data_IF_980813173554
#
_entry.id   IF_980813173554
#
_cell.length_a   1.000
_cell.length_b   1.000
_cell.length_c   1.000
_cell.angle_alpha   90.00
_cell.angle_beta   90.00
_cell.angle_gamma   90.00
#
_symmetry.space_group_name_H-M   'P 1'
#
loop_
_entity.id
_entity.type
_entity.pdbx_description
1 polymer ?
#
# COMPACT_ATOMS: atom_id res chain seq x y z
N UNK A 1 -5.86 13.04 -6.67
CA UNK A 1 -6.26 11.73 -6.37
C UNK A 1 -5.74 11.09 -5.51
N UNK A 2 -6.41 9.99 -4.88
CA UNK A 2 -5.74 9.86 -2.97
C UNK A 2 -5.03 8.97 -3.75
N UNK A 3 -3.64 8.29 -2.98
CA UNK A 3 -2.84 6.47 -3.41
C UNK A 3 -3.08 5.19 -2.49
N UNK A 4 -3.25 4.32 -2.60
CA UNK A 4 -4.00 3.12 -1.26
C UNK A 4 -3.08 2.32 -1.90
N UNK A 5 -2.77 1.47 -0.66
CA UNK A 5 -1.79 0.34 -1.22
C UNK A 5 -3.24 -0.54 -0.32
N UNK A 6 -3.81 -1.83 -1.57
CA UNK A 6 -4.02 -2.93 -1.06
C UNK A 6 -3.19 -3.93 -0.70
N UNK A 7 -3.16 -4.37 0.45
CA UNK A 7 -2.30 -6.29 0.74
C UNK A 7 -3.38 -7.20 0.63
N UNK A 8 -3.06 -8.31 -0.49
CA UNK A 8 -3.71 -9.22 -0.52
C UNK A 8 -3.08 -10.47 0.05
N UNK A 9 -4.14 -11.37 0.62
CA UNK A 9 -3.94 -12.60 1.38
C UNK A 9 -4.65 -13.53 0.76
N UNK A 10 -4.51 -15.20 -0.14
CA UNK A 10 -5.65 -15.54 -1.31
C UNK A 10 -6.38 -16.31 -0.01
N UNK A 11 -7.33 -16.67 0.31
CA UNK A 11 -7.80 -17.88 1.08
C UNK A 11 -7.95 -19.09 0.18
N UNK A 12 -8.39 -20.10 1.13
CA UNK A 12 -8.47 -21.73 0.02
C UNK A 12 -9.26 -21.40 -1.36
N UNK A 13 -10.59 -20.59 -1.67
CA UNK A 13 -10.60 -20.78 -2.90
C UNK A 13 -9.92 -19.55 -3.86
N UNK A 14 -9.35 -18.69 -3.30
CA UNK A 14 -8.51 -18.14 -4.05
C UNK A 14 -7.26 -18.92 -4.56
N UNK A 15 -6.74 -19.70 -4.13
CA UNK A 15 -5.68 -20.31 -4.31
C UNK A 15 -6.01 -21.61 -5.14
N UNK A 16 -7.08 -22.18 -4.31
CA UNK A 16 -7.20 -23.36 -6.05
C UNK A 16 -7.54 -22.73 -7.51
N UNK A 17 -8.04 -21.17 -7.17
CA UNK A 17 -8.62 -20.81 -7.99
C UNK A 17 -7.28 -20.04 -9.43
N UNK A 18 -6.30 -19.71 -8.54
CA UNK A 18 -4.66 -19.21 -8.48
C UNK A 18 -4.27 -20.07 -9.69
N UNK A 19 -4.33 -21.65 -8.97
CA UNK A 19 -3.82 -22.46 -9.33
C UNK A 19 -4.44 -23.21 -10.49
N UNK A 20 -5.38 -23.28 -11.09
CA UNK A 20 -6.64 -23.68 -11.89
C UNK A 20 -6.33 -22.95 -13.58
N UNK A 21 -5.94 -21.64 -12.80
CA UNK A 21 -5.94 -20.10 -13.49
C UNK A 21 -5.10 -18.74 -12.92
N UNK A 22 -3.98 -18.47 -13.23
CA UNK A 22 -2.55 -17.73 -12.87
C UNK A 22 -3.28 -16.15 -13.51
N UNK A 23 -4.26 -16.20 -14.24
CA UNK A 23 -4.62 -14.78 -14.48
C UNK A 23 -6.10 -14.51 -14.03
N UNK A 24 -6.07 -15.04 -13.02
CA UNK A 24 -7.65 -15.08 -12.23
C UNK A 24 -7.58 -13.65 -11.74
N UNK A 25 -6.80 -13.40 -10.93
CA UNK A 25 -6.67 -11.98 -10.19
C UNK A 25 -6.26 -11.10 -11.04
N UNK A 26 -5.72 -11.16 -12.09
CA UNK A 26 -5.21 -9.96 -13.05
C UNK A 26 -6.93 -9.49 -13.77
N UNK A 27 -7.55 -10.70 -14.60
CA UNK A 27 -8.95 -10.72 -14.71
C UNK A 27 -10.31 -10.19 -14.08
N UNK A 28 -10.04 -10.86 -12.94
CA UNK A 28 -10.88 -10.04 -11.74
C UNK A 28 -11.19 -8.17 -11.69
N UNK A 29 -9.49 -8.13 -11.65
CA UNK A 29 -9.21 -6.65 -11.28
C UNK A 29 -9.57 -5.90 -12.78
N UNK A 30 -9.57 -6.44 -13.61
CA UNK A 30 -9.58 -5.73 -14.63
C UNK A 30 -11.61 -5.80 -15.14
N UNK A 31 -12.47 -6.64 -14.59
CA UNK A 31 -13.45 -6.86 -14.85
C UNK A 31 -14.07 -5.94 -13.85
N UNK A 32 -13.87 -5.33 -12.81
CA UNK A 32 -14.32 -4.40 -11.94
C UNK A 32 -14.67 -3.34 -12.60
N UNK A 33 -16.15 -2.65 -12.24
CA UNK A 33 -16.66 -1.61 -13.12
C UNK A 33 -16.63 -0.33 -12.56
N UNK A 34 -15.25 0.05 -11.98
CA UNK A 34 -15.11 1.55 -11.19
C UNK A 34 -14.14 2.13 -11.81
N UNK A 35 -14.89 3.15 -13.02
CA UNK A 35 -13.66 4.06 -13.89
C UNK A 35 -13.36 4.69 -13.29
N UNK A 36 -13.33 5.05 -12.27
CA UNK A 36 -12.91 5.95 -10.87
C UNK A 36 -11.42 5.78 -10.36
N UNK A 37 -11.44 4.36 -10.51
CA UNK A 37 -10.07 3.88 -9.95
C UNK A 37 -9.61 3.22 -10.81
N UNK A 38 -8.32 3.62 -10.73
CA UNK A 38 -7.15 3.48 -11.65
C UNK A 38 -5.88 2.27 -10.96
N UNK A 39 -6.01 1.17 -11.33
CA UNK A 39 -4.77 0.36 -10.20
C UNK A 39 -3.50 0.68 -11.71
N UNK A 40 -2.79 1.46 -10.31
CA UNK A 40 -1.38 1.57 -11.12
C UNK A 40 -0.50 0.54 -11.23
N UNK A 41 -0.66 -0.37 -10.46
CA UNK A 41 0.42 -1.70 -10.37
C UNK A 41 -0.13 -3.17 -9.91
N UNK A 42 0.30 -4.44 -9.94
CA UNK A 42 -0.09 -5.49 -9.04
C UNK A 42 1.18 -6.22 -8.88
N UNK A 43 1.43 -6.75 -7.68
CA UNK A 43 2.68 -7.12 -8.01
C UNK A 43 2.39 -8.90 -7.02
N UNK A 44 3.39 -10.15 -7.41
CA UNK A 44 3.25 -11.06 -6.30
C UNK A 44 4.51 -10.57 -5.39
N UNK A 45 4.37 -10.61 -4.14
CA UNK A 45 5.43 -10.54 -3.09
C UNK A 45 5.82 -11.73 -2.30
N UNK A 46 6.81 -11.97 -1.66
CA UNK A 46 7.19 -13.26 -1.27
C UNK A 46 7.34 -12.55 0.65
N UNK A 47 6.18 -12.51 1.23
CA UNK A 47 5.88 -11.75 2.60
C UNK A 47 4.71 -12.54 3.04
N UNK A 48 4.47 -11.46 3.84
CA UNK A 48 3.21 -11.55 4.90
C UNK A 48 1.92 -11.83 4.01
N UNK A 49 2.26 -11.38 2.85
CA UNK A 49 0.94 -11.08 2.09
C UNK A 49 1.31 -11.73 0.51
N UNK A 50 0.48 -12.34 -0.30
CA UNK A 50 0.73 -12.88 -1.67
C UNK A 50 1.01 -12.27 -2.10
N UNK A 51 0.12 -10.78 -2.07
CA UNK A 51 0.17 -9.85 -3.24
C UNK A 51 -0.01 -8.34 -2.68
N UNK A 52 0.56 -7.55 -3.75
CA UNK A 52 0.49 -5.78 -3.42
C UNK A 52 -0.32 -5.04 -4.49
N UNK A 53 -1.10 -4.65 -4.58
CA UNK A 53 -1.77 -4.03 -5.67
C UNK A 53 -1.84 -2.20 -5.02
N UNK A 54 -1.55 -1.49 -6.27
CA UNK A 54 -1.21 0.17 -6.15
C UNK A 54 -2.35 0.67 -6.63
N UNK A 55 -3.43 1.72 -5.92
CA UNK A 55 -4.83 2.00 -6.74
C UNK A 55 -4.73 3.59 -6.99
N UNK A 56 -5.13 4.28 -7.75
CA UNK A 56 -5.68 5.95 -7.76
C UNK A 56 -7.10 5.50 -7.23
N UNK A 57 -7.45 6.33 -6.15
CA UNK A 57 -8.70 6.89 -6.28
C UNK A 57 -9.88 7.94 -6.33
N UNK A 58 -11.00 8.44 -6.03
CA UNK A 58 -11.03 9.84 -5.89
C UNK A 58 -11.06 10.47 -3.66
N UNK A 59 -11.86 8.96 -3.33
CA UNK A 59 -12.19 9.22 -1.72
C UNK A 59 -11.43 7.75 -2.01
N UNK A 60 -11.76 7.55 -0.12
CA UNK A 60 -11.91 6.18 0.81
C UNK A 60 -13.28 5.28 0.50
N UNK A 61 -13.96 5.75 -0.19
CA UNK A 61 -15.18 4.72 -0.39
C UNK A 61 -15.27 4.04 -1.53
N UNK A 62 -14.58 5.08 -2.98
CA UNK A 62 -14.48 4.64 -3.96
C UNK A 62 -13.63 3.22 -3.47
N UNK A 63 -12.12 3.42 -3.21
CA UNK A 63 -11.18 2.37 -2.89
C UNK A 63 -11.61 1.64 -1.82
N UNK A 64 -12.76 1.92 -1.10
CA UNK A 64 -13.37 0.27 -0.03
C UNK A 64 -14.16 -0.49 -1.16
N UNK A 65 -14.79 0.47 -1.93
CA UNK A 65 -15.71 -0.97 -3.21
C UNK A 65 -14.98 -1.38 -3.83
N UNK A 66 -13.93 -0.59 -4.30
CA UNK A 66 -13.31 -1.47 -5.09
C UNK A 66 -12.14 -2.62 -4.46
N UNK A 67 -12.26 -2.53 -3.55
CA UNK A 67 -11.03 -3.73 -2.74
C UNK A 67 -12.24 -4.94 -1.90
N UNK A 68 -13.85 -4.60 -1.82
CA UNK A 68 -14.75 -5.52 -1.73
C UNK A 68 -14.92 -6.43 -2.38
N UNK A 69 -14.94 -5.47 -3.93
CA UNK A 69 -15.75 -6.38 -4.84
C UNK A 69 -14.10 -7.17 -5.66
N UNK A 70 -12.86 -6.58 -5.25
CA UNK A 70 -12.00 -7.37 -5.79
C UNK A 70 -11.62 -8.75 -4.59
N UNK A 71 -12.01 -8.23 -3.33
CA UNK A 71 -11.87 -9.62 -2.48
C UNK A 71 -12.82 -10.58 -2.57
N UNK A 72 -13.95 -10.40 -2.32
CA UNK A 72 -15.02 -11.24 -2.85
C UNK A 72 -14.87 -12.08 -4.41
N UNK A 73 -14.54 -11.83 -5.55
CA UNK A 73 -14.53 -12.18 -6.65
C UNK A 73 -13.17 -12.87 -6.43
N UNK A 74 -11.74 -12.29 -6.59
CA UNK A 74 -10.64 -13.18 -6.37
C UNK A 74 -10.65 -14.33 -5.40
N UNK A 75 -11.64 -14.31 -4.25
CA UNK A 75 -10.83 -14.92 -3.08
C UNK A 75 -10.30 -14.62 -2.46
N UNK A 76 -9.71 -13.24 -1.59
CA UNK A 76 -8.58 -12.69 -0.75
C UNK A 76 -9.28 -11.98 0.28
N UNK A 77 -8.24 -12.05 1.05
CA UNK A 77 -8.45 -11.10 2.50
C UNK A 77 -7.88 -9.98 2.09
N UNK A 78 -8.24 -8.40 1.70
CA UNK A 78 -7.81 -7.52 1.66
C UNK A 78 -7.63 -6.46 2.78
N UNK A 79 -6.61 -6.08 2.77
CA UNK A 79 -5.96 -4.89 4.13
C UNK A 79 -5.99 -3.50 3.03
N UNK A 80 -6.74 -2.87 2.75
CA UNK A 80 -6.73 -1.45 2.33
C UNK A 80 -6.45 -0.40 3.14
N UNK A 81 -4.73 0.26 2.33
CA UNK A 81 -4.05 1.55 3.16
C UNK A 81 -4.24 2.62 1.98
N UNK A 82 -4.65 3.47 3.28
CA UNK A 82 -4.33 5.02 2.34
C UNK A 82 -3.24 5.12 2.47
N UNK A 83 -2.33 5.93 1.70
CA UNK A 83 -0.81 6.21 1.47
C UNK A 83 -0.71 7.87 0.99
N UNK A 84 0.37 8.30 1.77
CA UNK A 84 0.54 9.73 1.70
C UNK A 84 1.81 9.54 1.27
N UNK A 85 2.44 9.98 0.13
CA UNK A 85 3.47 10.01 -0.48
C UNK A 85 4.53 11.07 0.81
N UNK A 86 5.70 10.25 1.02
CA UNK A 86 6.87 11.48 1.98
C UNK A 86 6.67 12.34 1.71
N UNK A 87 6.72 12.67 0.58
CA UNK A 87 7.07 14.00 -0.35
C UNK A 87 6.22 15.28 0.60
N UNK A 88 4.78 14.81 0.93
CA UNK A 88 3.91 15.45 2.13
C UNK A 88 3.86 15.87 2.92
N UNK A 89 5.02 15.42 3.92
CA UNK A 89 5.03 15.71 5.13
C UNK A 89 6.12 16.22 5.51
N UNK A 90 6.83 17.17 4.64
CA UNK A 90 8.33 18.41 4.18
C UNK A 90 7.29 19.60 5.29
N UNK A 91 6.13 19.59 5.92
CA UNK A 91 5.51 21.11 6.61
C UNK A 91 5.92 20.54 8.39
N UNK A 92 6.72 20.54 8.73
CA UNK A 92 7.16 20.73 10.03
C UNK A 92 8.57 21.12 9.28
N UNK A 93 9.13 22.25 10.33
CA UNK A 93 10.30 22.87 10.66
C UNK A 93 10.51 22.00 11.45
N UNK A 94 11.83 21.21 11.24
CA UNK A 94 12.41 20.82 12.83
C UNK A 94 12.92 21.97 13.26
N UNK A 95 12.60 22.64 14.00
CA UNK A 95 13.31 23.75 14.89
C UNK A 95 14.84 22.53 15.36
N UNK A 96 15.82 23.37 14.73
CA UNK A 96 16.87 22.89 14.75
C UNK A 96 17.05 22.10 16.64
N UNK A 97 17.50 21.00 16.54
CA UNK A 97 18.07 20.34 18.14
C UNK A 97 19.42 21.12 17.93
N UNK A 98 19.96 21.71 18.32
CA UNK A 98 20.94 22.28 18.89
C UNK A 98 21.56 21.46 19.68
N UNK A 99 22.43 21.19 19.31
CA UNK A 99 23.30 19.97 20.13
C UNK A 99 24.03 20.99 20.63
N UNK A 100 24.18 21.70 21.88
CA UNK A 100 25.20 22.42 22.75
C UNK A 100 26.32 21.47 22.51
N UNK A 101 27.31 22.94 22.03
CA UNK A 101 28.46 22.56 21.71
C UNK A 101 29.29 22.01 23.86
N UNK A 102 29.01 21.73 24.57
CA UNK A 102 29.21 21.76 25.50
C UNK A 102 30.23 20.35 25.99
N UNK A 103 30.97 20.01 25.01
CA UNK A 103 31.57 18.37 25.10
C UNK A 103 32.95 18.67 24.52
N UNK A 104 33.50 19.62 24.56
CA UNK A 104 34.95 20.03 23.63
C UNK A 104 35.73 21.33 24.53
N UNK A 105 35.34 21.17 25.52
CA UNK A 105 36.56 21.74 26.85
C UNK A 105 36.99 20.77 27.78
N UNK A 106 37.80 19.53 27.39
CA UNK A 106 38.79 19.05 27.83
C UNK A 106 40.24 19.27 27.15
N UNK A 107 40.55 19.85 27.90
CA UNK A 107 42.09 20.30 27.10
C UNK A 107 43.18 19.16 28.03
N UNK A 108 43.55 18.24 27.36
CA UNK A 108 44.26 17.04 28.23
C UNK A 108 46.22 17.81 28.22
N UNK A 109 46.47 18.97 28.40
CA UNK A 109 47.50 19.46 28.98
C UNK A 109 47.25 20.40 30.45
N UNK A 110 47.28 19.30 31.77
CA UNK A 110 47.01 19.47 33.16
C UNK A 110 47.70 17.97 33.73
#
# INVERSE_FOLDING_TARGET
MATYVLMLTLNAEGRDRMLADPDSLLRVQNEIDLPEVVTLGLYGVLGRYDFVSILEAPDNNSAARFSLELGVRAGAHIETLPAVPVGHFHAHNFETFEFSDEARELDPSS
#
